data_IF_336395907694
#
_entry.id   IF_336395907694
#
_cell.length_a   1.000
_cell.length_b   1.000
_cell.length_c   1.000
_cell.angle_alpha   90.00
_cell.angle_beta   90.00
_cell.angle_gamma   90.00
#
_symmetry.space_group_name_H-M   'P 1'
#
loop_
_entity.id
_entity.type
_entity.pdbx_description
1 polymer ?
#
# COMPACT_ATOMS: atom_id res chain seq x y z
N UNK A 1 33.32 18.00 23.83
CA UNK A 1 32.73 18.29 25.21
C UNK A 1 32.80 16.43 25.90
N UNK A 2 32.81 15.94 27.09
CA UNK A 2 33.05 14.54 27.01
C UNK A 2 31.40 14.49 27.53
N UNK A 3 30.52 13.51 27.37
CA UNK A 3 29.10 13.22 27.63
C UNK A 3 29.20 12.58 28.66
N UNK A 4 28.67 13.11 29.96
CA UNK A 4 28.77 12.15 30.99
C UNK A 4 27.40 10.96 31.03
N UNK A 5 27.05 10.25 31.18
CA UNK A 5 26.52 9.55 30.73
C UNK A 5 26.28 8.68 32.15
N UNK A 6 25.00 8.53 32.72
CA UNK A 6 24.17 7.66 33.42
C UNK A 6 23.62 6.75 33.02
N UNK A 7 24.23 5.00 33.62
CA UNK A 7 23.00 4.11 33.48
C UNK A 7 23.25 3.74 34.41
N UNK A 8 21.86 3.60 35.29
CA UNK A 8 21.24 3.03 36.34
C UNK A 8 20.78 1.66 36.06
N UNK A 9 21.28 0.24 36.55
CA UNK A 9 20.72 -0.72 36.45
C UNK A 9 19.25 -1.03 36.27
N UNK A 10 18.30 -2.37 36.64
CA UNK A 10 16.83 -1.65 36.21
C UNK A 10 16.21 -1.40 37.71
N UNK A 11 16.79 -1.13 38.58
CA UNK A 11 16.51 -1.17 40.06
C UNK A 11 17.02 0.87 40.82
N UNK A 12 18.01 1.44 39.60
CA UNK A 12 18.66 2.78 39.27
C UNK A 12 17.41 3.97 40.06
N UNK A 13 17.93 4.71 40.99
CA UNK A 13 16.47 5.16 41.47
C UNK A 13 17.56 6.67 41.75
N UNK A 14 17.49 7.91 41.37
CA UNK A 14 17.54 9.20 41.43
C UNK A 14 17.02 10.05 42.40
N UNK A 15 17.17 10.21 43.26
CA UNK A 15 16.27 10.86 44.46
C UNK A 15 17.54 12.31 44.92
N UNK A 16 16.09 13.12 45.43
CA UNK A 16 16.82 15.05 45.67
C UNK A 16 18.00 15.27 45.25
N UNK A 17 18.35 14.96 44.21
CA UNK A 17 19.43 15.61 43.65
C UNK A 17 19.63 16.64 42.57
N UNK A 18 20.40 17.70 42.32
CA UNK A 18 20.63 18.52 41.25
C UNK A 18 21.64 17.86 40.28
N UNK A 19 20.78 17.89 39.06
CA UNK A 19 21.77 17.14 37.63
C UNK A 19 21.54 18.26 36.70
N UNK A 20 22.88 18.30 35.98
CA UNK A 20 23.08 19.07 34.88
C UNK A 20 23.92 18.72 33.58
N UNK A 21 23.52 18.73 32.23
CA UNK A 21 24.40 18.38 31.33
C UNK A 21 24.58 16.70 31.05
N UNK A 22 23.61 15.88 31.36
CA UNK A 22 23.52 14.66 31.54
C UNK A 22 23.32 14.12 30.79
N UNK A 23 23.10 12.63 30.12
CA UNK A 23 21.79 12.14 29.71
C UNK A 23 21.51 10.60 30.67
N UNK A 24 20.41 10.45 30.83
CA UNK A 24 20.27 9.45 31.45
C UNK A 24 19.20 8.32 31.20
N UNK A 25 19.35 7.40 30.75
CA UNK A 25 18.43 5.99 30.50
C UNK A 25 17.79 5.41 31.61
N UNK A 26 16.97 4.72 31.41
CA UNK A 26 16.03 3.81 32.05
C UNK A 26 16.05 4.19 33.42
N UNK A 27 16.14 4.78 34.21
CA UNK A 27 16.39 5.42 35.42
C UNK A 27 15.02 5.65 36.29
N UNK A 28 14.57 5.98 37.67
CA UNK A 28 13.70 6.32 38.18
C UNK A 28 14.24 7.61 38.54
N UNK A 29 13.54 8.47 38.51
CA UNK A 29 13.97 10.51 39.31
C UNK A 29 12.55 10.35 39.53
N UNK A 30 12.69 11.15 40.78
CA UNK A 30 12.06 11.29 42.04
C UNK A 30 12.79 12.99 42.97
N UNK A 31 11.78 13.60 43.28
CA UNK A 31 12.40 14.95 43.82
C UNK A 31 13.36 15.61 43.09
N UNK A 32 13.52 15.30 42.14
CA UNK A 32 15.10 16.24 41.91
C UNK A 32 14.63 17.39 41.02
N UNK A 33 16.05 18.09 40.09
CA UNK A 33 15.85 19.68 39.60
C UNK A 33 17.20 19.13 38.51
N UNK A 34 16.23 18.84 37.46
CA UNK A 34 17.23 18.44 35.97
C UNK A 34 17.66 20.01 35.08
N UNK A 35 18.50 20.32 34.77
CA UNK A 35 18.68 21.13 33.56
C UNK A 35 19.57 20.83 32.43
N UNK A 36 18.92 20.94 31.25
CA UNK A 36 19.49 20.51 30.37
C UNK A 36 20.28 19.11 29.96
N UNK A 37 19.36 18.41 30.56
CA UNK A 37 19.13 16.67 30.75
C UNK A 37 18.13 16.20 29.59
N UNK A 38 18.84 15.14 29.09
CA UNK A 38 18.98 13.85 27.92
C UNK A 38 17.85 12.87 28.81
N UNK A 39 16.94 12.68 28.77
CA UNK A 39 15.83 11.44 29.27
C UNK A 39 15.31 10.62 28.41
N UNK A 40 15.51 8.97 28.58
CA UNK A 40 14.60 7.97 27.70
C UNK A 40 14.78 7.09 28.18
N UNK A 41 13.29 6.40 28.08
CA UNK A 41 12.94 5.03 29.21
C UNK A 41 12.57 5.62 30.66
N UNK A 42 13.02 6.98 30.88
CA UNK A 42 12.82 7.13 32.48
C UNK A 42 10.85 7.56 32.70
N UNK A 43 11.27 7.63 34.11
CA UNK A 43 10.13 7.63 35.19
C UNK A 43 10.58 8.74 36.17
N UNK A 44 9.57 9.77 35.76
CA UNK A 44 10.00 11.41 36.43
C UNK A 44 8.89 11.64 37.64
N UNK A 45 8.89 11.78 38.74
CA UNK A 45 7.76 11.87 39.39
C UNK A 45 8.51 13.20 40.26
N UNK A 46 7.30 14.33 40.43
CA UNK A 46 7.74 15.14 41.60
C UNK A 46 8.70 16.23 41.45
N UNK A 47 9.03 15.97 39.97
CA UNK A 47 10.22 17.12 39.99
C UNK A 47 10.51 18.11 38.96
N UNK A 48 11.39 18.86 39.19
CA UNK A 48 11.28 19.86 38.17
C UNK A 48 12.33 19.87 36.76
N UNK A 49 11.94 19.85 35.52
CA UNK A 49 12.73 19.84 34.44
C UNK A 49 12.82 21.39 33.66
N UNK A 50 13.80 21.71 33.36
CA UNK A 50 14.27 23.31 32.76
C UNK A 50 15.22 22.88 31.37
N UNK A 51 14.79 23.30 30.35
CA UNK A 51 15.21 23.08 28.96
C UNK A 51 16.13 21.80 28.62
N UNK A 52 14.55 20.09 28.87
CA UNK A 52 15.37 19.18 28.88
C UNK A 52 15.08 18.31 27.72
N UNK A 53 15.46 17.59 27.38
CA UNK A 53 14.87 16.81 26.35
C UNK A 53 14.58 15.36 26.76
N UNK A 54 13.27 14.74 26.37
CA UNK A 54 12.42 13.51 27.02
C UNK A 54 12.09 12.96 26.22
N UNK A 55 12.49 11.18 26.16
CA UNK A 55 11.57 10.44 24.92
C UNK A 55 11.30 8.88 25.38
N UNK A 56 10.26 8.72 25.29
CA UNK A 56 9.72 7.77 25.66
C UNK A 56 9.49 7.57 27.09
N UNK A 57 9.28 8.59 28.24
CA UNK A 57 9.50 8.54 29.58
C UNK A 57 8.08 9.12 30.08
N UNK A 58 7.74 9.11 31.39
CA UNK A 58 6.37 8.85 31.94
C UNK A 58 6.73 10.53 33.05
N UNK A 59 6.11 11.12 32.63
CA UNK A 59 6.41 12.36 34.26
C UNK A 59 5.14 12.57 34.86
N UNK A 60 5.50 12.66 36.00
CA UNK A 60 4.02 12.50 36.96
C UNK A 60 4.25 14.33 37.83
N UNK A 61 3.44 14.36 38.21
CA UNK A 61 3.37 15.50 39.10
C UNK A 61 4.69 16.69 39.12
N UNK A 62 5.27 16.90 37.90
CA UNK A 62 6.54 17.31 37.67
C UNK A 62 5.93 18.85 36.87
N UNK A 63 6.91 19.76 37.28
CA UNK A 63 7.27 20.89 36.58
C UNK A 63 8.16 21.09 35.28
N UNK A 64 7.83 21.34 34.29
CA UNK A 64 8.55 21.42 32.87
C UNK A 64 8.71 22.60 32.48
N UNK A 65 9.47 23.72 31.98
CA UNK A 65 9.52 24.59 31.71
C UNK A 65 11.05 24.41 30.18
N UNK A 66 10.20 25.06 29.26
CA UNK A 66 11.35 25.00 27.71
C UNK A 66 12.17 23.82 27.78
N UNK A 67 10.71 22.71 27.87
CA UNK A 67 10.86 20.87 27.74
C UNK A 67 10.43 20.78 26.27
N UNK A 68 11.65 19.68 25.69
CA UNK A 68 10.82 18.91 24.47
C UNK A 68 10.37 17.65 24.82
N UNK A 69 9.12 16.92 24.49
CA UNK A 69 8.58 16.00 25.17
C UNK A 69 8.56 15.23 23.57
N UNK A 70 9.10 14.22 23.42
CA UNK A 70 8.42 13.02 22.17
C UNK A 70 8.06 11.96 23.06
N UNK A 71 7.11 11.44 22.28
CA UNK A 71 6.86 9.83 23.14
C UNK A 71 6.30 9.93 24.63
N UNK A 72 6.52 11.11 25.18
CA UNK A 72 6.20 10.79 26.32
C UNK A 72 4.87 11.19 27.49
N UNK A 73 4.85 10.52 27.89
CA UNK A 73 3.63 10.40 28.80
C UNK A 73 3.56 11.72 29.90
N UNK A 74 2.62 12.54 29.68
CA UNK A 74 2.89 13.45 31.69
C UNK A 74 1.35 13.24 32.08
N UNK A 75 1.58 13.16 33.46
CA UNK A 75 0.21 13.03 34.44
C UNK A 75 0.39 14.35 35.37
N UNK A 76 -0.90 15.40 35.63
CA UNK A 76 -0.66 16.25 36.81
C UNK A 76 0.49 17.53 36.77
N UNK A 77 1.02 17.55 35.64
CA UNK A 77 2.18 18.07 35.40
C UNK A 77 2.13 19.21 35.07
N UNK A 78 2.99 20.28 35.48
CA UNK A 78 2.69 22.06 34.87
C UNK A 78 3.89 22.24 33.83
N UNK A 79 3.13 22.19 32.69
CA UNK A 79 4.08 22.81 31.46
C UNK A 79 4.15 24.64 31.44
N UNK A 80 5.39 24.93 30.79
CA UNK A 80 5.33 25.92 30.54
C UNK A 80 6.69 25.92 29.15
N UNK A 81 5.89 26.75 28.26
CA UNK A 81 6.88 27.12 27.03
C UNK A 81 7.31 25.61 26.47
N UNK A 82 6.51 24.51 26.56
CA UNK A 82 7.15 22.61 26.38
C UNK A 82 6.32 22.61 24.99
N UNK A 83 7.89 21.78 24.30
CA UNK A 83 7.50 21.13 22.66
C UNK A 83 6.81 19.66 22.66
N UNK A 84 5.73 19.69 22.45
CA UNK A 84 5.26 18.16 22.60
C UNK A 84 4.86 17.84 21.15
N UNK A 85 5.25 16.44 20.98
CA UNK A 85 5.59 15.70 19.85
C UNK A 85 4.70 13.98 20.35
N UNK A 86 3.38 13.77 20.35
CA UNK A 86 3.16 12.46 21.43
C UNK A 86 2.82 11.77 20.03
N UNK A 87 3.04 11.67 19.07
CA UNK A 87 3.00 10.37 18.02
C UNK A 87 3.75 10.29 16.41
N UNK A 88 4.34 9.69 16.24
CA UNK A 88 4.89 9.12 14.63
C UNK A 88 4.05 10.17 13.83
N UNK A 89 4.68 10.89 12.88
CA UNK A 89 3.79 11.64 12.14
C UNK A 89 2.53 11.26 11.37
N UNK A 90 1.94 11.94 12.02
CA UNK A 90 0.49 11.45 11.19
C UNK A 90 0.07 11.20 9.72
N UNK A 91 -0.11 9.92 9.57
CA UNK A 91 -0.11 9.82 7.60
C UNK A 91 -0.25 10.96 7.11
N UNK A 92 -1.43 11.60 7.59
CA UNK A 92 -2.19 12.48 7.14
C UNK A 92 -1.98 13.75 7.15
N UNK A 93 -0.45 14.26 7.85
CA UNK A 93 0.48 14.81 7.58
C UNK A 93 1.87 15.01 6.61
N UNK A 94 1.76 13.87 5.87
CA UNK A 94 2.83 13.82 4.86
C UNK A 94 2.29 14.85 3.92
N UNK A 95 2.81 15.06 3.17
CA UNK A 95 2.33 16.20 1.77
C UNK A 95 1.64 14.45 0.57
N UNK A 96 1.27 15.22 -0.09
CA UNK A 96 -0.05 14.22 -1.25
C UNK A 96 1.07 13.32 -1.44
N UNK A 97 1.77 13.78 -2.26
CA UNK A 97 3.37 13.44 -3.15
C UNK A 97 3.67 12.06 -2.64
N UNK A 98 4.43 12.21 -1.06
CA UNK A 98 4.75 11.60 -0.47
C UNK A 98 3.54 10.40 -0.03
N UNK A 99 2.42 10.33 0.30
CA UNK A 99 1.79 9.54 0.86
C UNK A 99 1.48 9.07 -0.77
N UNK A 100 1.02 9.51 -1.39
CA UNK A 100 0.96 8.28 -3.04
C UNK A 100 2.23 7.57 -3.57
N UNK A 101 3.52 7.92 -3.35
CA UNK A 101 4.74 7.21 -3.27
C UNK A 101 4.55 6.07 -2.39
N UNK A 102 4.27 6.18 -0.97
CA UNK A 102 3.83 4.71 0.13
C UNK A 102 2.96 4.13 -0.55
N UNK A 103 1.77 4.63 -1.28
CA UNK A 103 0.42 3.95 -1.41
C UNK A 103 1.41 3.45 -2.92
N UNK A 104 1.64 3.75 -3.38
CA UNK A 104 2.29 3.08 -4.69
C UNK A 104 3.03 1.96 -4.18
N UNK A 105 3.90 1.60 -3.48
CA UNK A 105 4.71 0.51 -2.85
C UNK A 105 3.83 -0.62 -2.28
N UNK A 106 3.04 0.06 -1.40
CA UNK A 106 1.90 -0.60 -0.26
C UNK A 106 0.50 -1.00 -0.87
N UNK A 107 0.66 -0.41 -1.41
CA UNK A 107 -1.03 -0.98 -2.37
C UNK A 107 -0.83 -2.29 -3.27
N UNK A 108 0.13 -3.13 -3.86
CA UNK A 108 0.13 -4.14 -4.81
C UNK A 108 -0.91 -5.24 -4.62
N UNK A 109 -1.24 -5.98 -5.31
CA UNK A 109 -2.30 -6.87 -4.94
C UNK A 109 -1.06 -8.24 -4.27
N UNK A 110 -1.50 -8.75 -3.44
CA UNK A 110 -0.51 -9.90 -2.83
C UNK A 110 -1.88 -11.53 -2.62
N UNK A 111 -2.03 -12.09 -3.49
CA UNK A 111 -2.25 -13.61 -2.92
C UNK A 111 -4.10 -13.09 -3.01
N UNK A 112 -4.31 -12.39 -3.77
CA UNK A 112 -5.68 -11.61 -3.91
C UNK A 112 -6.40 -11.25 -2.48
N UNK A 113 -5.65 -10.74 -1.91
CA UNK A 113 -5.93 -10.06 -0.59
C UNK A 113 -5.86 -8.81 -0.48
N UNK A 114 -7.37 -7.91 0.03
CA UNK A 114 -6.65 -6.54 0.23
C UNK A 114 -5.37 -5.92 0.80
N UNK A 115 -4.38 -5.51 0.34
CA UNK A 115 -2.81 -4.78 1.25
C UNK A 115 -3.68 -4.31 2.70
N UNK A 116 -3.04 -4.24 3.69
CA UNK A 116 -2.75 -4.35 4.66
C UNK A 116 -2.85 -3.20 5.30
N UNK A 117 -2.48 -1.98 4.76
CA UNK A 117 -2.14 -0.84 4.42
C UNK A 117 -4.04 -0.62 4.20
N UNK A 118 -4.29 -0.59 3.34
CA UNK A 118 -5.73 -0.33 2.85
C UNK A 118 -6.92 -0.87 3.44
N UNK A 119 -6.63 -1.92 4.21
CA UNK A 119 -7.08 -2.53 5.81
C UNK A 119 -7.17 -1.80 6.72
N UNK A 120 -6.21 -0.90 6.73
CA UNK A 120 -5.60 -0.18 8.09
C UNK A 120 -6.41 1.20 7.73
N UNK A 121 -6.37 1.59 6.64
CA UNK A 121 -7.09 2.80 6.44
C UNK A 121 -8.51 3.25 6.30
N UNK A 122 -8.99 1.83 6.20
CA UNK A 122 -10.65 2.06 6.82
C UNK A 122 -11.46 3.10 7.53
N UNK A 123 -10.45 3.50 8.77
CA UNK A 123 -10.97 4.23 9.76
C UNK A 123 -10.33 5.53 9.31
N UNK A 124 -9.91 6.12 8.38
CA UNK A 124 -9.70 7.52 8.01
C UNK A 124 -10.21 7.46 6.67
N UNK A 125 -11.58 7.92 6.25
CA UNK A 125 -12.48 8.55 5.07
C UNK A 125 -11.40 8.82 4.51
N UNK A 126 -10.73 10.05 4.14
CA UNK A 126 -9.83 10.74 3.11
C UNK A 126 -8.82 9.99 2.85
N UNK A 127 -8.19 9.52 3.71
CA UNK A 127 -7.02 8.96 3.82
C UNK A 127 -7.27 7.44 2.52
N UNK A 128 -8.80 6.67 3.09
CA UNK A 128 -9.14 5.41 2.33
C UNK A 128 -9.49 5.48 1.22
N UNK A 129 -9.99 7.06 1.22
CA UNK A 129 -10.44 7.31 -0.41
C UNK A 129 -9.31 7.72 -1.37
N UNK A 130 -7.98 8.09 -0.77
CA UNK A 130 -6.99 8.42 -1.77
C UNK A 130 -6.44 6.86 -2.40
N UNK A 131 -6.32 6.02 -1.42
CA UNK A 131 -5.85 4.91 -1.39
C UNK A 131 -6.25 3.47 -2.40
N UNK A 132 -7.81 3.70 -2.18
CA UNK A 132 -8.73 3.12 -2.90
C UNK A 132 -8.76 3.41 -4.28
N UNK A 133 -8.39 4.53 -4.61
CA UNK A 133 -8.85 5.56 -5.98
C UNK A 133 -6.96 5.08 -6.08
N UNK A 134 -5.77 4.87 -5.80
CA UNK A 134 -4.97 4.64 -6.51
C UNK A 134 -4.63 3.21 -7.11
N UNK A 135 -5.07 2.12 -5.92
CA UNK A 135 -5.06 0.72 -5.46
C UNK A 135 -6.21 0.16 -7.09
N UNK A 136 -7.05 0.90 -7.77
CA UNK A 136 -7.77 0.60 -8.69
C UNK A 136 -7.25 0.78 -9.82
N UNK A 137 -5.74 2.16 -10.00
CA UNK A 137 -5.37 2.53 -11.37
C UNK A 137 -4.05 1.29 -11.27
N UNK A 138 -3.55 1.08 -10.00
CA UNK A 138 -2.35 0.08 -9.88
C UNK A 138 -2.22 -1.21 -10.17
N UNK A 139 -3.41 -1.80 -9.71
CA UNK A 139 -3.93 -3.07 -9.93
C UNK A 139 -4.17 -3.59 -10.89
N UNK A 140 -4.21 -4.83 -11.50
CA UNK A 140 -5.55 -5.49 -12.22
C UNK A 140 -6.54 -6.22 -11.57
N UNK A 141 -7.53 -5.50 -12.01
CA UNK A 141 -9.08 -5.99 -11.56
C UNK A 141 -9.30 -7.05 -11.96
N UNK A 142 -9.38 -8.29 -11.02
CA UNK A 142 -9.66 -9.34 -11.19
C UNK A 142 -11.59 -9.73 -11.53
N UNK A 143 -11.58 -10.51 -13.01
CA UNK A 143 -12.51 -11.42 -13.58
C UNK A 143 -12.45 -12.70 -13.51
N UNK A 144 -13.07 -12.82 -12.51
CA UNK A 144 -14.13 -14.41 -12.23
C UNK A 144 -15.34 -14.65 -12.22
N UNK A 145 -15.59 -15.91 -12.04
CA UNK A 145 -17.03 -15.98 -11.94
C UNK A 145 -17.55 -15.93 -10.64
N UNK A 146 -16.92 -15.73 -9.55
CA UNK A 146 -17.37 -14.98 -7.83
C UNK A 146 -17.20 -13.12 -7.95
N UNK A 147 -16.10 -12.55 -8.92
CA UNK A 147 -15.88 -11.23 -8.64
C UNK A 147 -17.33 -10.58 -10.20
N UNK A 148 -17.66 -11.40 -10.92
CA UNK A 148 -19.15 -10.68 -11.42
C UNK A 148 -19.89 -10.06 -10.65
N UNK A 149 -20.85 -11.22 -9.48
CA UNK A 149 -21.71 -10.58 -9.02
C UNK A 149 -20.97 -8.69 -8.21
N UNK A 150 -19.99 -9.25 -7.61
CA UNK A 150 -19.48 -7.64 -7.29
C UNK A 150 -18.76 -6.52 -7.92
N UNK A 151 -18.96 -6.72 -9.64
CA UNK A 151 -19.00 -5.70 -10.52
C UNK A 151 -20.34 -4.84 -10.73
N UNK A 152 -20.91 -5.89 -10.04
CA UNK A 152 -22.89 -4.64 -9.58
C UNK A 152 -22.47 -4.09 -8.55
N UNK A 153 -22.21 -4.59 -7.66
CA UNK A 153 -22.18 -3.60 -6.07
C UNK A 153 -20.95 -2.91 -6.46
N UNK A 154 -19.78 -2.07 -7.32
CA UNK A 154 -19.18 -1.69 -7.39
C UNK A 154 -19.80 0.39 -7.39
N UNK A 155 -19.16 1.05 -7.15
CA UNK A 155 -19.71 2.70 -7.24
C UNK A 155 -19.07 2.95 -8.64
N UNK A 156 -19.75 3.56 -9.62
CA UNK A 156 -19.21 4.48 -10.97
C UNK A 156 -17.95 4.46 -10.46
N UNK A 157 -17.39 5.63 -9.88
CA UNK A 157 -16.34 5.88 -9.42
C UNK A 157 -14.97 5.07 -9.49
N UNK A 158 -15.46 4.25 -9.33
CA UNK A 158 -14.90 2.93 -8.84
C UNK A 158 -14.27 2.25 -10.27
N UNK A 159 -15.77 1.64 -11.10
CA UNK A 159 -15.68 1.19 -12.49
C UNK A 159 -14.45 2.34 -13.09
N UNK A 160 -14.86 3.64 -13.16
CA UNK A 160 -13.89 4.42 -14.15
C UNK A 160 -12.33 4.52 -13.90
N UNK A 161 -12.02 3.82 -12.56
CA UNK A 161 -10.64 3.94 -12.41
C UNK A 161 -10.06 2.98 -12.97
N UNK A 162 -10.66 1.04 -12.60
CA UNK A 162 -10.42 -0.12 -13.53
C UNK A 162 -9.83 0.74 -14.77
N UNK A 163 -8.55 0.12 -14.91
CA UNK A 163 -7.51 0.31 -15.96
C UNK A 163 -7.20 -1.31 -16.40
N UNK A 164 -6.35 -1.47 -15.79
CA UNK A 164 -6.18 -2.90 -15.95
C UNK A 164 -7.14 -4.00 -15.27
N UNK A 165 -7.51 -5.42 -16.43
CA UNK A 165 -8.21 -6.37 -16.07
C UNK A 165 -7.16 -7.75 -16.32
N UNK A 166 -7.48 -8.40 -15.42
CA UNK A 166 -7.11 -9.68 -15.01
C UNK A 166 -8.02 -10.28 -14.82
N UNK A 167 -8.07 -11.57 -16.07
CA UNK A 167 -9.05 -12.67 -16.21
C UNK A 167 -8.39 -13.91 -15.91
N UNK A 168 -8.95 -14.65 -15.18
CA UNK A 168 -8.84 -15.84 -14.58
C UNK A 168 -9.53 -17.31 -15.26
N UNK A 169 -8.81 -18.02 -16.29
CA UNK A 169 -9.43 -19.32 -16.38
C UNK A 169 -9.17 -19.85 -15.44
N UNK A 170 -9.51 -20.61 -14.35
CA UNK A 170 -9.60 -21.36 -13.52
C UNK A 170 -9.90 -23.10 -13.72
N UNK A 171 -9.28 -24.11 -13.31
CA UNK A 171 -9.87 -25.17 -13.56
C UNK A 171 -11.44 -25.10 -12.59
N UNK A 172 -11.93 -25.74 -13.95
CA UNK A 172 -13.51 -26.55 -13.03
C UNK A 172 -14.73 -25.33 -13.40
N UNK A 173 -14.27 -24.12 -14.45
CA UNK A 173 -15.35 -23.47 -14.47
C UNK A 173 -15.65 -23.99 -16.43
N UNK A 174 -15.92 -24.29 -17.10
CA UNK A 174 -16.41 -24.41 -18.51
C UNK A 174 -16.97 -22.47 -18.97
N UNK A 175 -16.03 -22.18 -19.07
CA UNK A 175 -15.56 -20.92 -20.06
C UNK A 175 -15.51 -19.84 -19.26
N UNK A 176 -14.86 -18.49 -19.89
CA UNK A 176 -14.79 -17.21 -19.21
C UNK A 176 -15.89 -16.41 -18.72
N UNK A 177 -15.84 -15.80 -17.92
CA UNK A 177 -17.18 -14.77 -16.96
C UNK A 177 -17.40 -14.07 -18.51
N UNK A 178 -18.54 -13.93 -18.74
CA UNK A 178 -19.15 -12.56 -19.87
C UNK A 178 -18.74 -11.22 -18.90
N UNK A 179 -18.54 -10.24 -20.07
CA UNK A 179 -17.76 -9.03 -19.65
C UNK A 179 -19.25 -8.54 -18.98
N UNK A 180 -18.97 -7.74 -17.60
CA UNK A 180 -20.12 -7.13 -17.42
C UNK A 180 -20.64 -5.66 -17.87
N UNK A 181 -21.79 -5.28 -18.03
CA UNK A 181 -22.32 -4.06 -19.08
C UNK A 181 -21.54 -2.89 -18.27
N UNK A 182 -21.63 -2.73 -16.95
CA UNK A 182 -21.41 -1.23 -15.69
C UNK A 182 -19.41 -1.60 -16.30
N UNK A 183 -18.84 -2.95 -16.36
CA UNK A 183 -17.63 -2.58 -16.71
C UNK A 183 -17.63 -2.01 -17.87
N UNK A 184 -17.73 -2.34 -19.13
CA UNK A 184 -17.86 -2.09 -20.63
C UNK A 184 -17.78 -0.96 -20.75
N UNK A 185 -19.44 0.01 -19.98
CA UNK A 185 -19.68 1.35 -20.21
C UNK A 185 -19.07 2.28 -19.47
N UNK A 186 -18.47 2.02 -18.42
CA UNK A 186 -18.01 2.70 -17.53
C UNK A 186 -15.94 2.74 -16.93
N UNK A 187 -15.54 1.92 -17.12
CA UNK A 187 -13.94 1.23 -16.98
C UNK A 187 -12.95 2.19 -18.12
N UNK A 188 -11.66 2.11 -17.83
CA UNK A 188 -10.76 2.55 -18.76
C UNK A 188 -9.77 1.82 -18.93
N UNK A 189 -10.29 0.40 -19.08
CA UNK A 189 -9.52 -0.19 -19.56
C UNK A 189 -8.37 -0.25 -20.66
N UNK A 190 -7.26 -0.35 -20.40
CA UNK A 190 -6.14 0.02 -21.39
C UNK A 190 -5.35 -1.30 -21.15
N UNK A 191 -5.45 -2.24 -20.36
CA UNK A 191 -4.58 -3.50 -20.12
C UNK A 191 -5.38 -4.39 -20.12
N UNK A 192 -5.26 -6.14 -20.65
CA UNK A 192 -6.10 -7.28 -20.32
C UNK A 192 -4.87 -8.35 -20.22
N UNK A 193 -5.08 -8.72 -19.09
CA UNK A 193 -4.30 -9.78 -18.26
C UNK A 193 -5.09 -11.08 -18.66
N UNK A 194 -4.51 -12.03 -19.41
CA UNK A 194 -5.66 -13.46 -18.88
C UNK A 194 -4.38 -14.43 -19.01
N UNK A 195 -5.34 -15.15 -17.89
CA UNK A 195 -4.13 -16.09 -16.69
C UNK A 195 -4.93 -17.74 -17.44
N UNK A 196 -4.67 -18.30 -18.00
CA UNK A 196 -5.70 -19.18 -19.01
C UNK A 196 -4.67 -21.00 -18.38
N UNK A 197 -5.45 -21.81 -17.80
CA UNK A 197 -5.12 -22.70 -17.48
C UNK A 197 -5.07 -24.04 -18.75
N UNK A 198 -6.44 -23.48 -20.05
CA UNK A 198 -6.91 -24.33 -20.69
C UNK A 198 -6.81 -23.12 -22.19
N UNK A 199 -6.00 -24.28 -23.49
CA UNK A 199 -5.92 -23.25 -24.53
C UNK A 199 -7.57 -22.96 -25.16
N UNK A 200 -8.31 -23.49 -25.83
CA UNK A 200 -9.43 -23.31 -26.08
C UNK A 200 -10.11 -21.92 -25.86
N UNK A 201 -10.67 -21.92 -25.16
CA UNK A 201 -11.47 -20.59 -24.62
C UNK A 201 -11.33 -19.58 -24.25
N UNK A 202 -9.54 -18.89 -24.30
CA UNK A 202 -9.21 -17.64 -24.12
C UNK A 202 -9.46 -16.68 -25.80
N UNK A 203 -9.23 -17.02 -26.75
CA UNK A 203 -9.28 -16.17 -28.01
C UNK A 203 -10.30 -15.70 -28.21
N UNK A 204 -11.82 -16.45 -28.21
CA UNK A 204 -12.89 -16.06 -28.86
C UNK A 204 -13.06 -14.94 -27.61
N UNK A 205 -12.76 -15.46 -26.13
CA UNK A 205 -13.41 -14.17 -25.46
C UNK A 205 -12.29 -13.06 -25.40
N UNK A 206 -11.24 -12.69 -25.92
CA UNK A 206 -10.32 -11.72 -25.99
C UNK A 206 -11.15 -11.04 -27.40
N UNK A 207 -11.44 -11.28 -28.29
CA UNK A 207 -11.95 -10.96 -29.50
C UNK A 207 -13.32 -9.94 -28.85
N UNK A 208 -14.34 -11.05 -27.98
CA UNK A 208 -15.49 -10.31 -27.87
C UNK A 208 -15.27 -9.37 -27.12
N UNK A 209 -14.06 -9.32 -26.25
CA UNK A 209 -13.71 -8.47 -25.40
C UNK A 209 -13.20 -6.79 -25.84
N UNK A 210 -12.47 -7.05 -27.00
CA UNK A 210 -11.59 -6.16 -27.94
C UNK A 210 -12.90 -5.31 -28.29
N UNK A 211 -13.87 -5.81 -29.07
CA UNK A 211 -15.01 -5.26 -29.82
C UNK A 211 -15.70 -4.48 -28.69
N UNK A 212 -16.16 -4.81 -27.33
CA UNK A 212 -16.33 -4.20 -26.47
C UNK A 212 -15.96 -3.04 -25.84
N UNK A 213 -14.19 -3.56 -25.52
CA UNK A 213 -13.57 -2.16 -24.94
C UNK A 213 -12.68 -1.95 -26.05
N UNK A 214 -13.22 -0.13 -26.08
CA UNK A 214 -12.62 0.88 -27.36
C UNK A 214 -11.23 1.29 -27.06
N UNK A 215 -10.85 1.12 -25.68
CA UNK A 215 -9.78 1.77 -25.06
C UNK A 215 -8.08 0.78 -24.62
N UNK A 216 -8.14 -0.64 -25.49
CA UNK A 216 -7.43 -1.43 -25.05
C UNK A 216 -5.94 -1.09 -25.97
N UNK A 217 -4.86 -1.01 -24.79
CA UNK A 217 -3.44 -0.96 -25.36
C UNK A 217 -2.81 -2.23 -25.28
N UNK A 218 -2.79 -2.61 -24.42
CA UNK A 218 -1.85 -4.26 -24.03
C UNK A 218 -2.78 -5.55 -24.00
N UNK A 219 -3.02 -6.27 -24.91
CA UNK A 219 -3.44 -7.54 -24.14
C UNK A 219 -1.90 -8.32 -23.68
N UNK A 220 -1.87 -9.10 -22.29
CA UNK A 220 -1.05 -10.30 -22.12
C UNK A 220 -1.96 -11.56 -22.03
N UNK A 221 -1.22 -12.75 -22.66
CA UNK A 221 -1.87 -13.94 -22.19
C UNK A 221 -0.42 -14.84 -21.93
N UNK A 222 -0.88 -15.56 -20.39
CA UNK A 222 0.15 -16.28 -19.87
C UNK A 222 -0.47 -17.33 -19.62
N UNK A 223 0.12 -18.55 -19.67
CA UNK A 223 -0.56 -19.94 -19.10
C UNK A 223 0.54 -20.72 -18.12
N UNK A 224 -0.15 -21.20 -17.84
CA UNK A 224 0.61 -21.93 -16.15
C UNK A 224 0.19 -23.50 -16.71
N UNK A 225 1.12 -24.14 -17.03
CA UNK A 225 0.99 -25.49 -17.29
C UNK A 225 1.16 -26.09 -16.18
N UNK A 226 0.53 -27.61 -15.77
CA UNK A 226 0.32 -28.23 -14.79
C UNK A 226 0.68 -29.70 -15.47
N UNK A 227 -0.21 -29.34 -17.05
CA UNK A 227 0.41 -30.71 -17.78
C UNK A 227 0.96 -30.28 -19.21
N UNK A 228 1.62 -31.18 -20.23
CA UNK A 228 1.67 -30.63 -21.37
C UNK A 228 0.60 -30.79 -22.04
N UNK A 229 0.62 -29.58 -22.25
CA UNK A 229 -0.31 -28.99 -23.93
C UNK A 229 0.82 -29.21 -24.63
N UNK A 230 0.27 -29.74 -26.07
CA UNK A 230 0.90 -29.28 -27.34
C UNK A 230 1.83 -27.70 -27.27
N UNK A 231 2.78 -27.59 -27.64
CA UNK A 231 3.06 -26.09 -27.84
C UNK A 231 2.58 -25.35 -29.09
N UNK A 232 2.72 -26.21 -29.94
CA UNK A 232 2.36 -25.96 -31.53
C UNK A 232 0.89 -25.44 -31.79
N UNK A 233 0.01 -25.83 -30.91
CA UNK A 233 -0.95 -25.53 -30.93
C UNK A 233 -1.23 -23.49 -30.75
N UNK A 234 -0.33 -23.06 -29.69
CA UNK A 234 -0.10 -21.49 -29.52
C UNK A 234 0.08 -20.67 -30.02
N UNK A 235 1.36 -21.28 -30.97
CA UNK A 235 2.08 -20.17 -32.05
C UNK A 235 1.00 -19.73 -33.03
N UNK A 236 0.64 -20.66 -33.83
CA UNK A 236 -0.76 -20.60 -35.05
C UNK A 236 -1.57 -19.73 -34.30
N UNK A 237 -2.30 -19.56 -33.19
CA UNK A 237 -2.78 -18.75 -32.46
C UNK A 237 -2.70 -17.45 -32.17
N UNK A 238 -1.44 -17.43 -32.17
CA UNK A 238 -0.64 -16.16 -31.53
C UNK A 238 -0.16 -15.41 -33.10
N UNK A 239 0.02 -16.06 -33.80
CA UNK A 239 0.14 -15.72 -35.81
C UNK A 239 -1.13 -15.21 -36.28
N UNK A 240 -2.42 -15.92 -35.67
CA UNK A 240 -3.52 -15.98 -36.57
C UNK A 240 -3.86 -14.43 -35.68
N UNK A 241 -3.90 -14.85 -34.10
CA UNK A 241 -4.11 -13.16 -33.81
C UNK A 241 -3.54 -11.77 -33.63
N UNK A 242 -2.29 -12.18 -34.35
CA UNK A 242 -1.38 -11.01 -34.77
C UNK A 242 -1.73 -10.29 -35.96
N UNK A 243 -2.12 -11.30 -36.81
CA UNK A 243 -2.64 -10.73 -38.42
C UNK A 243 -4.40 -10.44 -38.31
N UNK A 244 -5.00 -10.94 -36.97
CA UNK A 244 -6.38 -9.98 -36.95
C UNK A 244 -5.97 -8.34 -35.99
N UNK A 245 -4.96 -8.58 -34.78
CA UNK A 245 -4.63 -7.16 -34.69
C UNK A 245 -3.49 -5.92 -35.66
N UNK A 246 -3.44 -6.79 -36.70
CA UNK A 246 -2.66 -6.17 -37.54
C UNK A 246 -0.88 -5.51 -36.35
N UNK A 247 -0.76 -6.32 -35.04
CA UNK A 247 0.37 -6.10 -33.95
C UNK A 247 1.14 -7.30 -33.97
N UNK A 248 2.36 -7.39 -34.20
CA UNK A 248 3.05 -8.86 -34.32
C UNK A 248 2.77 -8.97 -32.47
N UNK A 249 2.36 -10.59 -32.18
CA UNK A 249 2.60 -10.80 -30.43
C UNK A 249 4.68 -10.66 -30.10
N UNK A 250 4.68 -10.64 -28.92
CA UNK A 250 6.55 -10.24 -28.35
C UNK A 250 5.79 -11.69 -27.78
N UNK A 251 7.17 -12.50 -27.20
CA UNK A 251 7.20 -13.73 -26.32
C UNK A 251 8.29 -13.60 -25.54
N UNK A 252 8.13 -12.63 -24.79
CA UNK A 252 9.21 -12.61 -23.41
C UNK A 252 9.27 -13.45 -22.52
N UNK A 253 8.88 -14.31 -22.55
CA UNK A 253 8.77 -15.72 -21.96
C UNK A 253 8.42 -17.03 -22.78
N UNK A 254 8.74 -18.45 -22.48
CA UNK A 254 7.89 -19.08 -23.41
C UNK A 254 6.63 -19.53 -22.92
N UNK A 255 5.94 -18.70 -21.99
CA UNK A 255 4.59 -19.11 -21.26
C UNK A 255 3.90 -17.73 -21.22
N UNK A 256 3.95 -16.83 -21.88
CA UNK A 256 3.79 -15.66 -22.04
C UNK A 256 3.75 -14.88 -23.54
N UNK A 257 2.36 -14.34 -24.01
CA UNK A 257 2.38 -13.35 -25.74
C UNK A 257 1.76 -12.04 -24.84
N UNK A 258 2.38 -10.84 -25.95
CA UNK A 258 2.11 -9.50 -25.06
C UNK A 258 1.65 -9.10 -26.33
N UNK A 259 0.28 -8.67 -26.97
CA UNK A 259 0.41 -7.89 -27.89
C UNK A 259 -0.35 -6.15 -27.65
N UNK A 260 1.18 -5.27 -27.88
CA UNK A 260 0.90 -4.13 -27.55
C UNK A 260 0.39 -3.02 -28.68
N UNK A 261 -0.26 -1.87 -28.92
CA UNK A 261 -0.78 -1.05 -29.59
C UNK A 261 0.33 -0.39 -29.68
N UNK A 262 0.72 0.81 -31.68
CA UNK A 262 1.74 1.76 -30.89
C UNK A 262 1.75 2.91 -30.20
N UNK A 263 2.69 3.27 -29.64
CA UNK A 263 2.29 4.42 -29.41
C UNK A 263 1.32 5.56 -29.19
N UNK A 264 -0.11 5.36 -28.21
CA UNK A 264 -0.91 6.02 -27.96
C UNK A 264 -1.94 5.50 -29.02
N UNK A 265 -2.02 4.61 -29.31
CA UNK A 265 -2.80 3.30 -30.21
C UNK A 265 -3.75 2.79 -29.43
N UNK A 266 -4.86 2.35 -29.77
CA UNK A 266 -5.34 0.83 -29.49
C UNK A 266 -5.63 -0.03 -30.34
N UNK A 267 -5.49 -1.51 -29.72
CA UNK A 267 -5.43 -2.85 -30.46
C UNK A 267 -7.21 -2.83 -31.43
N UNK A 268 -7.17 -2.72 -32.41
CA UNK A 268 -8.85 -3.11 -33.14
C UNK A 268 -8.54 -3.94 -33.47
N UNK A 269 -9.77 -5.05 -33.59
CA UNK A 269 -9.72 -6.10 -34.23
C UNK A 269 -10.80 -6.13 -35.58
N UNK A 270 -9.91 -6.68 -36.85
CA UNK A 270 -10.38 -6.03 -38.17
C UNK A 270 -10.98 -7.71 -38.87
#
# INVERSE_FOLDING_TARGET
>A
MARHYVISGPNGAMEKCIVRDIEITKTEIRDCTLYYVTLEACQVIDSKLYNCNTFNSTIKGSRLVDTQLHRTCFETSKLSRCIITTSPLAFGKFPTELRLMIFKYCLYFENRRSPALLVALRGDEKLYKEAIQLFYTLNPFPLDHNMLARCYTLSLAALSRISKLEVECSRGHFGLPPLPQSLVRHSRISEIHLSCALASISYLWVIKALVKLDGVQKITIQWSFLFPIPHEDWDGRATWLSGRLGVAAEMPTPRKWVWSAPAGGVLKFF
#
